data_IF_397155794864
#
_entry.id   IF_397155794864
#
_cell.length_a   1.000
_cell.length_b   1.000
_cell.length_c   1.000
_cell.angle_alpha   90.00
_cell.angle_beta   90.00
_cell.angle_gamma   90.00
#
_symmetry.space_group_name_H-M   'P 1'
#
loop_
_entity.id
_entity.type
_entity.pdbx_description
1 polymer ?
#
# COMPACT_ATOMS: atom_id res chain seq x y z
N UNK A 1 -24.22 25.49 -45.92
CA UNK A 1 -23.25 24.95 -45.38
C UNK A 1 -22.42 25.99 -44.82
N UNK A 2 -22.45 25.72 -43.81
CA UNK A 2 -22.21 26.30 -42.37
C UNK A 2 -20.48 25.24 -41.79
N UNK A 3 -20.00 26.34 -41.70
CA UNK A 3 -18.34 26.51 -41.45
C UNK A 3 -18.20 25.52 -40.22
N UNK A 4 -16.66 24.94 -40.64
CA UNK A 4 -15.63 24.65 -38.81
C UNK A 4 -15.50 25.79 -38.55
N UNK A 5 -16.27 25.58 -37.43
CA UNK A 5 -15.52 26.22 -36.02
C UNK A 5 -14.63 25.69 -35.58
N UNK A 6 -13.26 25.66 -35.65
CA UNK A 6 -12.45 25.78 -34.69
C UNK A 6 -12.54 25.10 -33.30
N UNK A 7 -11.54 23.62 -33.11
CA UNK A 7 -11.10 23.24 -32.35
C UNK A 7 -10.37 24.43 -30.85
N UNK A 8 -11.35 24.92 -30.37
CA UNK A 8 -11.21 25.75 -29.30
C UNK A 8 -10.95 24.88 -27.83
N UNK A 9 -9.63 24.51 -27.92
CA UNK A 9 -8.72 25.33 -27.04
C UNK A 9 -9.07 25.80 -25.95
N UNK A 10 -9.66 24.78 -24.93
CA UNK A 10 -9.39 25.07 -23.27
C UNK A 10 -8.98 23.82 -22.87
N UNK A 11 -7.43 23.47 -22.77
CA UNK A 11 -7.11 22.52 -21.62
C UNK A 11 -6.39 23.86 -20.50
N UNK A 12 -8.31 24.16 -19.69
CA UNK A 12 -8.13 24.72 -18.81
C UNK A 12 -7.15 24.04 -17.64
N UNK A 13 -5.94 24.39 -17.60
CA UNK A 13 -5.09 24.16 -16.41
C UNK A 13 -5.57 23.23 -15.36
N UNK A 14 -4.51 22.46 -15.66
CA UNK A 14 -4.94 21.33 -14.06
C UNK A 14 -4.84 22.26 -13.04
N UNK A 15 -5.60 22.59 -12.59
CA UNK A 15 -5.57 22.81 -10.70
C UNK A 15 -4.77 21.62 -10.31
N UNK A 16 -3.68 22.33 -9.67
CA UNK A 16 -2.80 21.31 -8.58
C UNK A 16 -3.81 21.85 -7.32
N UNK A 17 -4.87 21.06 -7.37
CA UNK A 17 -6.10 20.41 -6.37
C UNK A 17 -5.03 19.70 -5.69
N UNK A 18 -4.87 20.58 -4.13
CA UNK A 18 -4.32 19.69 -3.47
C UNK A 18 -5.28 18.38 -2.58
N UNK A 19 -4.92 17.56 -2.85
CA UNK A 19 -5.73 16.28 -2.56
C UNK A 19 -5.55 16.41 -0.69
N UNK A 20 -6.67 16.79 -0.29
CA UNK A 20 -6.49 16.74 1.28
C UNK A 20 -6.86 15.06 1.49
N UNK A 21 -5.98 14.65 1.83
CA UNK A 21 -6.02 13.19 2.08
C UNK A 21 -6.61 13.18 3.36
N UNK A 22 -7.67 11.83 3.63
CA UNK A 22 -8.74 12.32 5.00
C UNK A 22 -8.13 10.74 5.92
N UNK A 23 -7.95 10.49 6.98
CA UNK A 23 -7.35 10.12 7.89
C UNK A 23 -8.14 8.70 7.60
N UNK A 24 -9.47 8.57 6.95
CA UNK A 24 -10.16 7.29 5.94
C UNK A 24 -9.53 6.67 4.90
N UNK A 25 -8.22 7.52 4.28
CA UNK A 25 -7.60 7.18 3.12
C UNK A 25 -6.08 6.63 3.37
N UNK A 26 -5.97 6.31 4.58
CA UNK A 26 -5.20 5.46 5.32
C UNK A 26 -5.11 3.52 5.13
N UNK A 27 -6.48 3.35 3.71
CA UNK A 27 -6.41 2.28 3.80
C UNK A 27 -5.24 1.53 3.35
N UNK A 28 -3.96 1.72 2.75
CA UNK A 28 -3.11 1.44 2.60
C UNK A 28 -2.27 0.71 3.59
N UNK A 29 -2.70 0.56 5.07
CA UNK A 29 -2.04 -0.17 6.08
C UNK A 29 -1.69 -1.56 5.96
N UNK A 30 -1.23 -2.28 5.51
CA UNK A 30 -1.34 -3.85 4.81
C UNK A 30 -0.10 -4.22 6.14
N UNK A 31 -0.44 -5.17 7.02
CA UNK A 31 0.36 -5.82 8.40
C UNK A 31 0.58 -7.36 7.99
N UNK A 32 1.49 -7.63 8.12
CA UNK A 32 1.80 -9.00 7.93
C UNK A 32 0.87 -10.03 8.77
N UNK A 33 0.92 -11.21 8.01
CA UNK A 33 -0.35 -12.41 9.14
C UNK A 33 0.78 -12.83 9.97
N UNK A 34 1.96 -13.78 9.24
CA UNK A 34 3.18 -14.24 9.62
C UNK A 34 4.44 -13.38 9.98
N UNK A 35 5.15 -13.30 11.07
CA UNK A 35 6.58 -13.19 10.86
C UNK A 35 7.25 -13.08 9.76
N UNK A 36 7.93 -12.16 8.66
CA UNK A 36 8.72 -12.60 7.72
C UNK A 36 10.13 -12.73 7.33
N UNK A 37 10.45 -12.86 8.76
CA UNK A 37 11.74 -13.33 9.37
C UNK A 37 12.01 -14.81 8.60
N UNK A 38 13.72 -14.72 7.72
CA UNK A 38 14.05 -15.96 7.63
C UNK A 38 14.62 -16.68 8.41
N UNK A 39 14.40 -18.08 8.51
CA UNK A 39 15.25 -18.83 9.71
C UNK A 39 15.90 -19.40 8.61
N UNK A 40 17.01 -20.06 9.46
CA UNK A 40 18.07 -21.15 9.04
C UNK A 40 17.46 -22.58 8.01
N UNK A 41 18.15 -22.18 6.96
CA UNK A 41 17.17 -23.51 5.91
C UNK A 41 16.34 -22.80 4.82
N UNK A 42 16.44 -21.13 4.99
CA UNK A 42 16.13 -20.83 3.80
C UNK A 42 13.84 -20.49 4.01
N UNK A 43 13.53 -21.05 5.44
CA UNK A 43 12.06 -20.88 5.89
C UNK A 43 11.61 -20.01 6.14
N UNK A 44 10.46 -19.56 6.04
CA UNK A 44 9.83 -18.10 7.04
C UNK A 44 9.49 -18.88 8.01
N UNK A 45 9.29 -17.86 9.58
CA UNK A 45 8.60 -18.28 10.63
C UNK A 45 7.26 -18.71 10.95
N UNK A 46 6.56 -19.61 11.08
CA UNK A 46 5.64 -19.73 11.25
C UNK A 46 4.01 -19.44 11.96
N UNK A 47 5.24 -17.99 12.64
CA UNK A 47 4.11 -17.77 14.00
C UNK A 47 3.55 -16.64 13.56
N UNK A 48 2.41 -16.17 14.02
CA UNK A 48 1.94 -14.75 13.46
C UNK A 48 3.02 -13.74 14.10
N UNK A 49 2.37 -11.96 13.09
CA UNK A 49 3.45 -10.83 12.80
C UNK A 49 4.06 -10.80 14.28
N UNK A 50 2.93 -10.35 14.76
CA UNK A 50 3.09 -9.76 16.27
C UNK A 50 3.29 -10.70 17.32
N UNK A 51 4.21 -11.99 17.07
CA UNK A 51 4.57 -12.85 17.89
C UNK A 51 5.62 -12.23 19.20
N UNK A 52 5.22 -13.08 20.42
CA UNK A 52 6.48 -12.96 21.65
C UNK A 52 7.57 -13.51 21.34
N UNK A 53 8.73 -13.63 21.63
CA UNK A 53 10.11 -14.13 21.49
C UNK A 53 10.66 -14.16 20.05
N UNK A 54 11.69 -15.24 20.62
CA UNK A 54 12.81 -15.43 19.48
C UNK A 54 12.18 -16.35 18.28
N UNK A 55 12.73 -15.60 16.90
CA UNK A 55 12.18 -16.73 15.88
C UNK A 55 12.73 -18.10 16.28
N UNK A 56 12.47 -19.17 14.97
CA UNK A 56 13.21 -20.50 14.75
C UNK A 56 12.89 -21.17 16.90
N UNK A 57 12.54 -20.57 18.02
CA UNK A 57 12.26 -21.33 19.01
C UNK A 57 10.95 -21.95 18.92
N UNK A 58 10.79 -22.91 17.87
CA UNK A 58 9.45 -23.81 18.09
C UNK A 58 9.32 -24.86 19.23
N UNK A 59 9.30 -24.21 20.30
CA UNK A 59 8.58 -24.83 21.62
C UNK A 59 7.62 -23.91 22.03
N UNK A 60 6.53 -24.56 21.94
CA UNK A 60 5.11 -24.46 22.26
C UNK A 60 5.36 -23.43 23.95
N UNK A 61 5.71 -22.52 24.36
CA UNK A 61 5.45 -22.10 25.53
C UNK A 61 3.79 -22.29 26.08
#
# INVERSE_FOLDING_TARGET
MISSRSCSSDRAREAVAGATVSTEDAQSVRHWVYCDRLLDGGRRCPRPADHDGACGSGAPG
#
